data_IF_610101941379
#
_entry.id   IF_610101941379
#
_cell.length_a   1.000
_cell.length_b   1.000
_cell.length_c   1.000
_cell.angle_alpha   90.00
_cell.angle_beta   90.00
_cell.angle_gamma   90.00
#
_symmetry.space_group_name_H-M   'P 1'
#
loop_
_entity.id
_entity.type
_entity.pdbx_description
1 polymer ?
#
# COMPACT_ATOMS: atom_id res chain seq x y z
N UNK A 1 44.75 -17.44 -2.85
CA UNK A 1 45.38 -17.78 -1.68
C UNK A 1 45.36 -16.57 -0.07
N UNK A 2 44.70 -15.87 -0.48
CA UNK A 2 44.70 -14.41 0.33
C UNK A 2 42.89 -13.90 0.98
N UNK A 3 42.44 -14.43 1.21
CA UNK A 3 40.89 -13.99 1.40
C UNK A 3 40.75 -15.07 2.83
N UNK A 4 41.39 -15.84 3.39
CA UNK A 4 41.40 -16.75 4.58
C UNK A 4 41.71 -16.08 6.09
N UNK A 5 42.78 -15.55 5.86
CA UNK A 5 43.68 -14.85 7.32
C UNK A 5 42.80 -13.99 8.13
N UNK A 6 41.64 -13.42 7.73
CA UNK A 6 40.92 -11.96 8.42
C UNK A 6 39.77 -12.60 9.17
N UNK A 7 39.51 -13.85 8.75
CA UNK A 7 38.33 -14.26 9.86
C UNK A 7 38.58 -14.56 11.50
N UNK A 8 39.72 -14.78 11.63
CA UNK A 8 39.95 -15.33 13.08
C UNK A 8 39.97 -14.18 14.22
N UNK A 9 40.94 -12.85 13.58
CA UNK A 9 41.06 -11.60 14.14
C UNK A 9 39.88 -10.93 14.99
N UNK A 10 38.44 -10.99 14.15
CA UNK A 10 37.73 -10.04 14.59
C UNK A 10 36.78 -11.37 15.71
N UNK A 11 37.30 -12.27 16.21
CA UNK A 11 36.36 -13.11 17.22
C UNK A 11 36.97 -12.84 18.86
N UNK A 12 37.93 -11.92 18.93
CA UNK A 12 38.64 -10.72 20.20
C UNK A 12 37.25 -9.80 20.93
N UNK A 13 36.63 -9.14 20.77
CA UNK A 13 36.15 -8.23 20.88
C UNK A 13 34.67 -8.49 20.98
N UNK A 14 33.84 -9.49 20.52
CA UNK A 14 32.32 -10.24 20.82
C UNK A 14 32.20 -10.66 22.01
N UNK A 15 32.28 -10.10 23.26
CA UNK A 15 31.97 -11.01 24.46
C UNK A 15 30.00 -10.74 24.67
N UNK A 16 30.03 -11.17 23.67
CA UNK A 16 28.49 -12.10 23.43
C UNK A 16 28.14 -13.05 23.13
N UNK A 17 27.01 -13.97 23.89
CA UNK A 17 26.69 -15.37 23.43
C UNK A 17 26.89 -15.72 21.67
N UNK A 18 27.27 -16.75 21.31
CA UNK A 18 27.89 -17.08 19.50
C UNK A 18 26.59 -17.68 19.19
N UNK A 19 26.70 -16.91 18.03
CA UNK A 19 25.59 -17.08 17.41
C UNK A 19 25.82 -18.74 16.61
N UNK A 20 24.72 -19.06 16.34
CA UNK A 20 24.00 -20.18 15.76
C UNK A 20 24.76 -20.65 14.44
N UNK A 21 24.55 -19.50 13.49
CA UNK A 21 25.16 -19.71 12.42
C UNK A 21 26.18 -17.89 11.90
N UNK A 22 26.25 -17.69 11.07
CA UNK A 22 26.84 -16.64 10.47
C UNK A 22 25.69 -15.31 9.85
N UNK A 23 25.45 -14.42 10.60
CA UNK A 23 25.27 -13.09 10.66
C UNK A 23 26.28 -11.94 10.20
N UNK A 24 25.71 -11.23 9.04
CA UNK A 24 27.08 -10.28 8.36
C UNK A 24 27.02 -9.53 9.39
N UNK A 25 28.35 -8.49 9.92
CA UNK A 25 28.32 -7.81 10.69
C UNK A 25 27.47 -6.77 10.39
N UNK A 26 26.92 -6.20 9.38
CA UNK A 26 25.74 -4.83 9.11
C UNK A 26 24.75 -5.03 9.49
N UNK A 27 24.41 -6.25 9.86
CA UNK A 27 22.98 -6.85 10.11
C UNK A 27 22.75 -6.60 11.57
N UNK A 28 24.05 -6.33 12.18
CA UNK A 28 24.18 -5.92 13.90
C UNK A 28 23.62 -4.57 14.26
N UNK A 29 22.44 -4.50 15.37
CA UNK A 29 22.41 -3.07 16.13
C UNK A 29 23.51 -2.62 16.38
N UNK A 30 23.34 -1.06 16.67
CA UNK A 30 24.42 -0.42 16.53
C UNK A 30 24.23 -0.41 18.39
N UNK A 31 25.69 -0.46 18.91
CA UNK A 31 25.88 -0.18 20.27
C UNK A 31 25.33 0.83 20.92
N UNK A 32 25.00 1.85 20.35
CA UNK A 32 24.01 3.05 21.04
C UNK A 32 22.56 2.82 21.19
N UNK A 33 22.07 1.83 20.25
CA UNK A 33 20.93 1.47 20.32
C UNK A 33 20.64 0.51 21.12
N UNK A 34 21.67 -0.77 21.29
CA UNK A 34 21.77 -1.53 22.31
C UNK A 34 21.99 -1.47 23.76
N UNK A 35 22.29 0.02 23.96
CA UNK A 35 22.20 0.60 25.39
C UNK A 35 20.50 0.49 26.20
N UNK A 36 19.74 1.25 24.54
CA UNK A 36 18.51 1.66 25.13
C UNK A 36 17.53 0.07 25.05
N UNK A 37 17.83 -0.81 24.20
CA UNK A 37 17.13 -1.57 23.85
C UNK A 37 17.23 -2.15 25.27
N UNK A 38 14.85 -2.76 25.55
CA UNK A 38 14.76 -3.35 26.87
C UNK A 38 14.98 -5.01 26.95
N UNK A 39 15.09 -5.57 27.54
CA UNK A 39 15.25 -7.29 27.90
C UNK A 39 13.46 -7.75 28.49
N UNK A 40 13.64 -8.81 27.63
CA UNK A 40 11.85 -9.63 27.88
C UNK A 40 10.87 -8.75 27.09
N UNK A 41 9.67 -9.02 28.16
CA UNK A 41 8.01 -8.83 27.27
C UNK A 41 8.46 -6.83 27.76
N UNK A 42 7.67 -6.37 26.96
CA UNK A 42 7.15 -4.83 27.02
C UNK A 42 6.11 -4.46 26.31
N UNK A 43 5.00 -3.43 26.72
CA UNK A 43 3.75 -3.54 25.53
C UNK A 43 4.39 -1.81 26.07
N UNK A 44 3.75 -1.65 24.17
CA UNK A 44 3.80 -0.13 23.64
C UNK A 44 2.49 0.02 22.78
N UNK A 45 1.61 1.28 23.00
CA UNK A 45 0.30 1.55 22.33
C UNK A 45 0.29 2.82 21.97
N UNK A 46 -0.29 3.57 20.88
CA UNK A 46 -0.18 4.73 20.43
C UNK A 46 -1.48 4.61 19.62
N UNK A 47 -2.08 6.23 20.23
CA UNK A 47 -3.57 6.35 19.75
C UNK A 47 -3.15 6.70 17.91
N UNK A 48 -4.29 6.38 17.67
CA UNK A 48 -3.89 7.25 15.59
C UNK A 48 -5.40 8.24 15.50
N UNK A 49 -5.13 8.78 15.06
CA UNK A 49 -5.98 9.76 14.41
C UNK A 49 -5.51 9.93 12.97
N UNK A 50 -6.91 9.74 11.87
CA UNK A 50 -6.31 9.67 10.20
C UNK A 50 -7.57 10.88 9.76
N UNK A 51 -7.20 11.83 8.66
CA UNK A 51 -7.99 12.26 7.93
C UNK A 51 -8.00 11.26 6.56
N UNK A 52 -8.86 10.51 6.37
CA UNK A 52 -9.03 10.60 4.62
C UNK A 52 -10.02 11.65 3.89
N UNK A 53 -9.97 12.06 2.96
CA UNK A 53 -10.75 12.91 2.11
C UNK A 53 -11.91 12.34 1.90
N UNK A 54 -11.87 10.99 1.61
CA UNK A 54 -13.69 10.47 1.62
C UNK A 54 -14.06 9.93 2.60
N UNK A 55 -13.46 9.34 3.55
CA UNK A 55 -14.02 8.42 4.77
C UNK A 55 -14.42 9.56 6.01
N UNK A 56 -13.89 10.97 5.89
CA UNK A 56 -13.82 11.53 7.21
C UNK A 56 -12.58 11.40 7.83
N UNK A 57 -13.01 11.40 9.39
CA UNK A 57 -11.82 11.84 10.55
C UNK A 57 -12.06 10.38 10.88
N UNK A 58 -10.59 9.46 10.75
CA UNK A 58 -10.53 7.79 11.56
C UNK A 58 -10.34 8.17 12.67
N UNK A 59 -10.05 7.38 13.47
CA UNK A 59 -9.83 7.04 15.27
C UNK A 59 -9.35 5.65 15.35
N UNK A 60 -8.65 5.35 16.18
CA UNK A 60 -8.01 3.71 16.16
C UNK A 60 -6.54 3.76 17.52
N UNK A 61 -5.86 3.08 17.13
CA UNK A 61 -4.95 2.84 17.74
C UNK A 61 -4.32 1.59 17.45
N UNK A 62 -2.75 1.66 18.00
CA UNK A 62 -2.00 -0.06 17.87
C UNK A 62 -1.57 -0.28 18.99
N UNK A 63 -1.47 -1.75 19.49
CA UNK A 63 -1.02 -2.21 20.22
C UNK A 63 -0.19 -3.08 20.25
N UNK A 64 1.30 -2.60 20.66
CA UNK A 64 2.10 -3.71 20.39
C UNK A 64 2.76 -4.88 21.49
N UNK A 65 2.78 -5.82 21.50
CA UNK A 65 3.61 -6.39 22.08
C UNK A 65 4.75 -7.29 22.00
N UNK A 66 5.99 -6.90 22.77
CA UNK A 66 7.08 -7.00 21.87
C UNK A 66 7.75 -8.18 23.50
N UNK A 67 8.52 -9.45 22.72
CA UNK A 67 9.41 -10.36 23.27
C UNK A 67 10.94 -9.86 22.86
N UNK A 68 12.02 -9.40 23.63
CA UNK A 68 13.19 -9.07 23.47
C UNK A 68 14.41 -10.26 23.95
N UNK A 69 13.43 -11.15 24.48
CA UNK A 69 14.42 -11.77 25.56
C UNK A 69 15.64 -11.17 26.29
N UNK A 70 16.64 -11.85 26.33
CA UNK A 70 17.77 -10.90 27.72
C UNK A 70 18.50 -11.23 26.42
N UNK A 71 19.91 -9.79 27.52
CA UNK A 71 21.17 -9.64 26.71
C UNK A 71 22.30 -11.30 26.57
N UNK A 72 21.33 -11.99 26.72
CA UNK A 72 22.06 -13.62 26.26
C UNK A 72 21.62 -14.67 25.69
N UNK A 73 20.18 -13.79 24.77
CA UNK A 73 20.24 -14.48 23.60
C UNK A 73 20.89 -14.00 22.45
N UNK A 74 21.56 -15.51 21.53
CA UNK A 74 22.17 -14.97 20.80
C UNK A 74 22.23 -13.87 19.31
N UNK A 75 20.72 -14.08 19.61
CA UNK A 75 20.15 -12.51 18.79
C UNK A 75 19.96 -11.23 18.56
N UNK A 76 19.81 -10.84 20.69
CA UNK A 76 19.51 -9.99 20.60
C UNK A 76 19.95 -8.45 20.15
N UNK A 77 21.54 -8.46 19.28
CA UNK A 77 22.16 -7.55 18.48
C UNK A 77 21.60 -8.13 17.08
N UNK A 78 20.98 -8.84 16.47
CA UNK A 78 20.76 -8.65 15.05
C UNK A 78 19.03 -8.58 14.66
N UNK A 79 18.50 -8.24 15.88
CA UNK A 79 17.19 -8.36 15.73
C UNK A 79 16.51 -7.42 16.34
N UNK A 80 15.52 -6.31 16.32
CA UNK A 80 15.02 -5.43 16.89
C UNK A 80 14.37 -6.24 17.86
N UNK A 81 13.06 -7.46 18.11
CA UNK A 81 12.94 -8.31 18.47
C UNK A 81 13.07 -9.76 18.50
N UNK A 82 12.39 -10.67 18.94
CA UNK A 82 12.15 -12.10 19.07
C UNK A 82 11.27 -12.83 18.52
N UNK A 83 9.78 -11.65 19.48
CA UNK A 83 8.59 -12.38 19.00
C UNK A 83 7.80 -11.01 19.28
N UNK A 84 7.67 -10.50 17.89
CA UNK A 84 6.10 -9.58 18.15
C UNK A 84 4.67 -9.39 17.93
N UNK A 85 3.67 -9.07 18.69
CA UNK A 85 2.12 -9.50 18.49
C UNK A 85 1.64 -8.06 18.16
N UNK A 86 0.66 -7.50 17.12
CA UNK A 86 0.05 -6.37 16.77
C UNK A 86 -1.14 -6.62 16.85
N UNK A 87 -1.67 -5.80 17.68
CA UNK A 87 -3.27 -5.53 16.94
C UNK A 87 -3.31 -4.02 16.84
N UNK A 88 -4.02 -4.09 15.52
CA UNK A 88 -4.68 -2.69 15.11
C UNK A 88 -6.00 -2.31 14.80
N UNK A 89 -6.69 -1.37 15.00
CA UNK A 89 -8.11 -1.11 14.97
C UNK A 89 -8.27 0.48 14.77
N UNK A 90 -9.16 0.81 13.95
CA UNK A 90 -9.60 1.95 13.12
C UNK A 90 -11.04 2.16 12.78
N UNK A 91 -11.77 3.12 13.28
CA UNK A 91 -12.96 3.42 12.79
C UNK A 91 -13.54 5.03 12.04
N UNK A 92 -13.94 5.16 10.67
CA UNK A 92 -14.16 6.49 10.34
C UNK A 92 -15.32 6.75 10.15
N UNK A 93 -15.31 8.03 10.24
CA UNK A 93 -16.86 8.93 10.07
C UNK A 93 -17.68 8.57 9.30
N UNK A 94 -17.33 7.87 8.08
CA UNK A 94 -18.27 7.15 7.48
C UNK A 94 -18.63 5.89 7.60
N UNK A 95 -18.36 5.22 8.37
CA UNK A 95 -18.85 3.83 9.03
C UNK A 95 -17.75 2.85 8.54
N UNK A 96 -16.32 3.24 7.74
CA UNK A 96 -15.42 2.69 7.27
C UNK A 96 -14.82 1.87 8.26
N UNK A 97 -13.91 0.87 8.71
CA UNK A 97 -13.43 0.04 9.68
C UNK A 97 -12.64 -0.57 9.08
N UNK A 98 -11.64 -0.51 9.90
CA UNK A 98 -10.36 -1.13 9.75
C UNK A 98 -9.65 -2.30 10.55
N UNK A 99 -9.38 -3.54 10.86
CA UNK A 99 -8.44 -4.00 11.90
C UNK A 99 -7.41 -5.36 11.18
N UNK A 100 -6.25 -5.41 12.11
CA UNK A 100 -5.39 -6.45 12.11
C UNK A 100 -4.70 -6.87 13.08
N UNK A 101 -4.37 -7.88 13.01
CA UNK A 101 -3.16 -8.73 14.15
C UNK A 101 -1.97 -9.19 13.19
N UNK A 102 -0.90 -9.10 13.94
CA UNK A 102 0.05 -9.53 13.07
C UNK A 102 1.18 -10.23 13.99
N UNK A 103 1.55 -11.38 13.47
CA UNK A 103 2.38 -12.14 14.63
C UNK A 103 3.99 -12.04 13.94
N UNK A 104 4.80 -12.17 14.71
CA UNK A 104 6.29 -11.89 13.84
C UNK A 104 7.22 -12.74 14.45
N UNK A 105 7.85 -13.72 14.13
CA UNK A 105 8.80 -14.73 15.09
C UNK A 105 10.51 -14.63 14.52
N UNK A 106 10.99 -13.41 14.26
CA UNK A 106 12.33 -13.47 13.46
C UNK A 106 13.82 -14.47 14.30
N UNK A 107 14.27 -15.72 13.48
CA UNK A 107 15.00 -16.98 14.33
C UNK A 107 14.24 -17.84 14.78
N UNK A 108 13.26 -18.15 14.75
CA UNK A 108 12.42 -19.12 15.41
C UNK A 108 13.58 -20.35 15.46
N UNK A 109 12.93 -20.74 16.78
CA UNK A 109 13.78 -22.03 16.88
C UNK A 109 15.50 -21.69 16.77
N UNK A 110 15.58 -20.72 17.03
CA UNK A 110 17.51 -20.39 16.97
C UNK A 110 17.92 -20.86 15.93
N UNK A 111 17.18 -20.62 14.23
CA UNK A 111 16.98 -21.20 13.18
C UNK A 111 17.20 -19.78 12.64
N UNK A 112 17.60 -19.98 10.74
CA UNK A 112 17.33 -19.15 10.13
C UNK A 112 16.35 -18.38 9.29
N UNK A 113 15.04 -19.12 10.04
CA UNK A 113 13.65 -19.25 9.67
C UNK A 113 12.72 -17.84 10.68
N UNK A 114 12.09 -16.91 9.78
CA UNK A 114 11.29 -16.58 10.56
C UNK A 114 9.98 -16.77 9.61
N UNK A 115 8.84 -16.51 10.88
CA UNK A 115 7.47 -17.15 10.86
C UNK A 115 6.21 -15.89 10.79
N UNK A 116 6.07 -15.35 9.65
CA UNK A 116 4.49 -13.95 10.31
C UNK A 116 3.20 -14.81 9.77
N UNK A 117 2.36 -14.14 10.77
CA UNK A 117 0.83 -14.70 10.49
C UNK A 117 0.32 -13.25 10.67
N UNK A 118 -0.44 -12.88 9.81
CA UNK A 118 -1.48 -11.80 9.59
C UNK A 118 -2.69 -12.36 9.43
N UNK A 119 -3.36 -11.08 9.73
CA UNK A 119 -5.30 -11.16 9.53
C UNK A 119 -5.43 -9.63 9.28
N UNK A 120 -5.96 -9.19 8.35
CA UNK A 120 -6.83 -7.92 8.28
C UNK A 120 -7.92 -7.95 7.52
N UNK A 121 -8.80 -6.90 8.39
CA UNK A 121 -10.34 -7.36 8.07
C UNK A 121 -10.89 -5.98 8.15
N UNK A 122 -11.03 -5.62 6.68
CA UNK A 122 -11.80 -4.28 6.65
C UNK A 122 -13.28 -4.20 6.23
N UNK A 123 -14.21 -3.22 6.43
CA UNK A 123 -15.25 -2.58 5.49
C UNK A 123 -15.44 -1.26 5.30
N UNK A 124 -15.20 -1.15 3.94
CA UNK A 124 -15.05 0.24 3.30
C UNK A 124 -16.67 0.43 2.53
N UNK A 125 -17.80 1.26 3.02
CA UNK A 125 -18.60 1.14 2.58
C UNK A 125 -18.60 2.24 1.36
N UNK A 126 -17.16 3.16 1.32
CA UNK A 126 -17.16 4.23 0.15
C UNK A 126 -16.04 3.76 -0.88
N UNK A 127 -15.49 2.60 -0.74
CA UNK A 127 -14.42 2.14 -1.36
C UNK A 127 -14.37 2.78 -2.68
N UNK A 128 -13.53 2.96 -3.50
CA UNK A 128 -13.52 3.77 -4.91
C UNK A 128 -13.48 2.91 -6.08
N UNK A 129 -14.08 3.04 -7.52
CA UNK A 129 -13.56 1.92 -8.53
C UNK A 129 -13.92 3.70 -9.69
N UNK A 130 -12.51 3.75 -10.41
CA UNK A 130 -12.83 4.85 -11.40
C UNK A 130 -12.63 3.95 -12.80
N UNK A 131 -12.50 2.52 -12.81
CA UNK A 131 -12.43 1.79 -14.45
C UNK A 131 -10.68 1.04 -13.84
N UNK A 132 -11.10 0.35 -15.52
CA UNK A 132 -9.68 -0.42 -15.50
C UNK A 132 -9.17 -0.49 -16.63
N UNK A 133 -7.73 -0.70 -16.86
CA UNK A 133 -6.57 -0.67 -17.85
C UNK A 133 -5.99 1.66 -18.54
N UNK A 134 -5.78 1.11 -19.31
CA UNK A 134 -5.26 2.78 -19.84
C UNK A 134 -6.40 3.90 -19.95
N UNK A 135 -8.04 3.16 -20.14
CA UNK A 135 -8.59 4.32 -19.87
C UNK A 135 -8.66 4.90 -18.79
N UNK A 136 -8.51 4.58 -17.33
CA UNK A 136 -8.29 5.34 -16.51
C UNK A 136 -7.10 6.41 -16.17
N UNK A 137 -5.81 6.34 -16.97
CA UNK A 137 -5.33 6.84 -17.42
C UNK A 137 -5.40 8.68 -18.07
N UNK A 138 -6.82 8.65 -18.24
CA UNK A 138 -6.99 10.14 -18.75
C UNK A 138 -7.63 11.36 -18.32
N UNK A 139 -8.04 12.03 -18.93
CA UNK A 139 -9.19 12.76 -17.70
C UNK A 139 -10.63 12.03 -17.11
N UNK A 140 -11.18 12.30 -16.28
CA UNK A 140 -12.57 11.67 -15.58
C UNK A 140 -13.50 12.15 -16.60
N UNK A 141 -14.33 11.27 -17.02
CA UNK A 141 -15.17 11.91 -18.17
C UNK A 141 -16.84 11.33 -17.47
N UNK A 142 -17.12 12.68 -17.86
CA UNK A 142 -18.91 11.92 -17.20
C UNK A 142 -19.99 12.67 -17.82
N UNK A 143 -21.03 12.78 -17.55
CA UNK A 143 -22.40 13.75 -17.59
C UNK A 143 -22.20 14.94 -17.26
N UNK A 144 -22.18 15.80 -17.77
CA UNK A 144 -22.69 16.94 -17.23
C UNK A 144 -24.19 17.22 -16.79
N UNK A 145 -24.30 17.58 -15.12
CA UNK A 145 -25.71 17.81 -14.98
C UNK A 145 -26.30 18.56 -15.32
N UNK A 146 -26.31 19.91 -15.40
CA UNK A 146 -26.54 21.05 -16.26
C UNK A 146 -27.00 20.73 -17.57
N UNK A 147 -25.87 20.51 -18.27
CA UNK A 147 -25.95 20.18 -20.12
C UNK A 147 -26.63 18.86 -20.60
N UNK A 148 -26.35 17.90 -19.78
CA UNK A 148 -27.09 16.47 -20.18
C UNK A 148 -25.72 15.85 -21.22
N UNK A 149 -24.87 16.56 -21.52
CA UNK A 149 -23.64 15.97 -22.51
C UNK A 149 -21.90 15.89 -21.90
N UNK A 150 -21.55 14.87 -22.59
CA UNK A 150 -20.39 14.05 -21.68
C UNK A 150 -19.31 15.25 -21.85
N UNK A 151 -18.60 15.27 -20.56
CA UNK A 151 -17.49 16.32 -21.06
C UNK A 151 -16.21 15.24 -19.90
N UNK A 152 -15.00 15.80 -20.77
CA UNK A 152 -13.69 15.56 -19.50
C UNK A 152 -13.61 16.57 -18.11
N UNK A 153 -13.56 16.01 -17.40
CA UNK A 153 -12.96 17.10 -16.16
C UNK A 153 -11.52 16.97 -15.50
N UNK A 154 -10.41 18.35 -15.47
CA UNK A 154 -9.30 18.26 -15.48
C UNK A 154 -9.02 18.05 -14.24
N UNK A 155 -10.27 18.49 -12.91
CA UNK A 155 -10.36 18.77 -11.68
C UNK A 155 -11.40 17.47 -11.28
N UNK A 156 -10.49 16.97 -10.15
CA UNK A 156 -11.48 16.01 -9.29
C UNK A 156 -12.77 16.46 -8.90
N UNK A 157 -12.26 17.68 -8.03
CA UNK A 157 -13.79 18.57 -7.27
C UNK A 157 -14.70 18.78 -8.23
N UNK A 158 -14.44 19.69 -9.98
CA UNK A 158 -15.12 19.78 -10.64
C UNK A 158 -16.24 18.06 -10.87
N UNK A 159 -15.42 17.25 -11.39
CA UNK A 159 -15.96 15.97 -11.65
C UNK A 159 -16.76 15.51 -9.99
N UNK A 160 -16.53 15.48 -9.34
CA UNK A 160 -17.23 15.06 -8.37
C UNK A 160 -18.67 15.83 -7.59
N UNK A 161 -18.29 17.40 -7.81
CA UNK A 161 -19.35 18.01 -7.88
C UNK A 161 -20.45 17.91 -8.51
N UNK A 162 -20.20 17.16 -10.38
CA UNK A 162 -20.81 16.92 -10.81
C UNK A 162 -21.79 15.37 -11.20
N UNK A 163 -21.19 13.96 -10.00
CA UNK A 163 -21.50 12.73 -10.26
C UNK A 163 -22.84 12.75 -9.91
N UNK A 164 -23.09 11.60 -11.14
CA UNK A 164 -24.83 11.45 -11.27
C UNK A 164 -24.34 9.69 -11.73
N UNK A 165 -25.64 9.21 -10.95
CA UNK A 165 -26.20 7.97 -11.49
C UNK A 165 -26.72 7.77 -13.24
N UNK A 166 -26.39 7.01 -14.10
CA UNK A 166 -27.01 6.99 -15.46
C UNK A 166 -28.40 6.40 -15.37
N UNK A 167 -29.03 6.50 -15.05
CA UNK A 167 -30.36 5.71 -15.12
C UNK A 167 -30.79 5.53 -16.20
N UNK A 168 -31.55 3.79 -16.43
CA UNK A 168 -31.77 3.32 -17.72
C UNK A 168 -32.90 4.34 -18.47
N UNK A 169 -32.79 4.99 -19.18
CA UNK A 169 -33.87 5.47 -19.77
C UNK A 169 -35.08 4.76 -19.93
N UNK A 170 -36.25 5.47 -19.92
CA UNK A 170 -37.75 5.02 -20.58
C UNK A 170 -37.35 5.82 -21.62
N UNK A 171 -36.43 5.48 -22.67
CA UNK A 171 -36.95 5.98 -23.79
C UNK A 171 -38.42 6.11 -24.80
N UNK A 172 -39.12 5.30 -24.64
CA UNK A 172 -40.46 5.84 -25.18
C UNK A 172 -40.95 7.14 -24.74
N UNK A 173 -40.83 7.67 -23.77
CA UNK A 173 -41.11 9.03 -23.04
C UNK A 173 -40.07 9.97 -23.20
N UNK A 174 -38.80 9.80 -24.14
CA UNK A 174 -37.79 11.02 -24.07
C UNK A 174 -37.20 11.24 -22.85
N UNK A 175 -36.99 10.75 -21.33
CA UNK A 175 -36.32 10.82 -20.66
C UNK A 175 -34.85 10.03 -20.22
N UNK A 176 -33.91 10.64 -20.45
CA UNK A 176 -32.27 10.63 -20.27
C UNK A 176 -32.69 11.20 -18.59
N UNK A 177 -33.03 10.34 -18.14
CA UNK A 177 -33.35 10.83 -16.50
C UNK A 177 -31.70 11.21 -15.40
N UNK A 178 -30.65 12.23 -15.52
CA UNK A 178 -30.24 12.63 -14.89
C UNK A 178 -30.05 12.00 -13.27
N UNK A 179 -29.66 11.18 -12.58
CA UNK A 179 -29.72 11.03 -11.56
C UNK A 179 -28.16 11.49 -10.54
N UNK A 180 -28.37 12.42 -9.88
CA UNK A 180 -27.20 12.70 -9.22
C UNK A 180 -27.05 11.78 -7.91
N UNK A 181 -25.71 11.53 -7.79
CA UNK A 181 -25.43 10.46 -6.74
C UNK A 181 -24.02 10.35 -7.02
N UNK A 182 -23.51 10.16 -5.28
CA UNK A 182 -21.87 10.40 -4.65
C UNK A 182 -21.57 8.79 -5.48
N UNK A 183 -22.11 8.09 -5.02
CA UNK A 183 -22.32 6.90 -5.18
C UNK A 183 -21.63 6.01 -6.57
N UNK A 184 -21.99 6.86 -7.41
CA UNK A 184 -21.71 6.01 -9.10
C UNK A 184 -19.93 5.47 -9.28
N UNK A 185 -18.96 6.05 -8.31
CA UNK A 185 -17.74 5.68 -8.09
C UNK A 185 -17.44 4.43 -6.72
N UNK A 186 -18.67 4.32 -6.47
CA UNK A 186 -18.32 3.96 -4.79
C UNK A 186 -19.39 2.82 -4.85
N UNK A 187 -18.36 1.64 -3.74
CA UNK A 187 -19.26 0.42 -3.80
C UNK A 187 -18.85 0.07 -2.28
N UNK A 188 -19.44 -0.78 -1.59
CA UNK A 188 -19.38 -1.21 -0.64
C UNK A 188 -18.52 -2.68 -0.32
N UNK A 189 -17.46 -2.81 -0.02
CA UNK A 189 -16.39 -3.46 -0.07
C UNK A 189 -15.79 -4.31 1.92
N UNK A 190 -16.08 -5.04 1.77
CA UNK A 190 -15.89 -6.41 3.02
C UNK A 190 -14.53 -7.04 2.84
N UNK A 191 -13.21 -7.09 3.32
CA UNK A 191 -11.88 -7.88 3.45
C UNK A 191 -12.21 -8.71 5.04
N UNK A 192 -11.83 -10.09 4.45
CA UNK A 192 -10.98 -10.54 5.59
C UNK A 192 -9.96 -11.19 4.77
N UNK A 193 -8.75 -11.29 5.21
CA UNK A 193 -7.35 -12.18 5.08
C UNK A 193 -6.89 -12.59 6.00
N UNK A 194 -6.31 -13.95 5.51
CA UNK A 194 -5.58 -14.34 6.32
C UNK A 194 -4.11 -15.10 5.61
N UNK A 195 -2.74 -14.35 6.46
CA UNK A 195 -1.70 -14.57 5.56
C UNK A 195 -0.98 -15.44 6.47
N UNK A 196 0.13 -16.63 6.16
CA UNK A 196 1.27 -17.47 6.78
C UNK A 196 2.67 -16.77 6.02
N UNK A 197 3.35 -16.51 6.20
CA UNK A 197 4.66 -16.22 5.47
C UNK A 197 5.65 -16.98 6.65
N UNK A 198 6.44 -17.57 5.79
CA UNK A 198 7.73 -18.84 6.04
C UNK A 198 9.08 -17.90 5.37
N UNK A 199 10.27 -17.33 6.18
CA UNK A 199 11.26 -16.39 5.36
C UNK A 199 12.16 -17.60 5.78
N UNK A 200 13.34 -17.57 5.02
CA UNK A 200 14.84 -17.79 5.62
C UNK A 200 15.51 -17.30 4.98
N UNK A 201 16.33 -16.56 5.93
CA UNK A 201 17.52 -15.42 5.40
C UNK A 201 19.05 -16.41 4.91
N UNK A 202 19.24 -15.66 4.09
CA UNK A 202 20.63 -16.63 3.55
C UNK A 202 22.02 -15.03 3.00
N UNK A 203 23.04 -15.39 2.26
CA UNK A 203 24.19 -14.40 2.66
C UNK A 203 24.18 -13.37 4.24
N UNK A 204 24.42 -14.67 4.66
CA UNK A 204 24.71 -13.48 6.31
C UNK A 204 23.14 -12.90 6.55
N UNK A 205 22.18 -12.74 6.53
CA UNK A 205 20.90 -12.38 6.65
C UNK A 205 20.31 -11.10 5.67
N UNK A 206 21.32 -10.94 4.64
CA UNK A 206 20.78 -10.11 3.61
C UNK A 206 20.40 -10.22 2.54
N UNK A 207 20.23 -12.10 2.32
CA UNK A 207 19.35 -12.86 1.24
C UNK A 207 18.15 -13.21 1.99
N UNK A 208 16.89 -13.07 1.50
CA UNK A 208 15.62 -13.56 1.85
C UNK A 208 15.17 -14.62 1.10
N UNK A 209 14.80 -15.88 1.41
CA UNK A 209 13.48 -16.69 0.52
C UNK A 209 12.27 -17.05 1.25
N UNK A 210 11.52 -16.40 0.94
CA UNK A 210 10.14 -16.24 1.09
C UNK A 210 8.87 -17.18 0.33
N UNK A 211 8.24 -17.66 1.68
CA UNK A 211 6.77 -18.65 0.74
C UNK A 211 5.87 -18.45 1.88
N UNK A 212 4.51 -17.97 0.99
CA UNK A 212 3.41 -17.55 1.61
C UNK A 212 2.10 -18.19 1.32
N UNK A 213 1.15 -18.28 2.12
CA UNK A 213 -0.19 -18.77 1.43
C UNK A 213 -1.34 -17.63 2.00
N UNK A 214 -1.89 -17.13 1.57
CA UNK A 214 -2.69 -16.22 1.21
C UNK A 214 -4.04 -16.31 1.31
N UNK A 215 -5.10 -16.49 1.95
CA UNK A 215 -6.63 -16.70 1.81
C UNK A 215 -7.39 -15.06 2.35
N UNK A 216 -7.89 -14.94 1.53
CA UNK A 216 -8.45 -13.43 0.96
C UNK A 216 -9.75 -13.62 0.46
N UNK A 217 -11.25 -13.67 1.39
CA UNK A 217 -12.55 -13.26 1.25
C UNK A 217 -12.81 -11.80 1.06
N UNK A 218 -13.78 -11.61 -0.06
CA UNK A 218 -14.37 -10.10 -0.32
C UNK A 218 -14.87 -10.44 -0.54
N UNK A 219 -16.17 -9.46 -0.25
CA UNK A 219 -17.53 -9.03 -0.99
C UNK A 219 -17.92 -7.86 -1.17
N UNK A 220 -18.61 -8.14 -1.99
CA UNK A 220 -18.66 -6.09 -3.13
C UNK A 220 -19.93 -6.25 -2.95
N UNK A 221 -20.92 -5.32 -3.19
CA UNK A 221 -22.30 -4.55 -2.89
C UNK A 221 -22.05 -3.36 -3.73
N UNK A 222 -22.46 -3.32 -4.77
CA UNK A 222 -23.08 -1.97 -5.75
C UNK A 222 -23.89 -1.68 -5.11
N UNK A 223 -23.81 0.36 -5.42
CA UNK A 223 -24.66 0.59 -5.26
C UNK A 223 -25.79 1.13 -6.70
N UNK A 224 -26.05 -0.04 -7.49
CA UNK A 224 -26.81 -0.18 -8.60
C UNK A 224 -28.49 -0.79 -8.12
N UNK A 225 -28.69 -0.10 -8.75
CA UNK A 225 -30.50 -0.13 -8.52
C UNK A 225 -31.17 0.42 -6.93
N UNK A 226 -30.17 1.26 -6.35
CA UNK A 226 -30.39 1.94 -5.27
C UNK A 226 -31.35 3.21 -5.50
N UNK A 227 -32.16 3.64 -4.65
CA UNK A 227 -32.81 5.23 -4.93
C UNK A 227 -31.54 5.89 -4.65
N UNK A 228 -31.79 6.71 -5.65
CA UNK A 228 -30.78 7.93 -5.89
C UNK A 228 -30.91 9.06 -4.90
N UNK A 229 -29.80 9.82 -4.59
CA UNK A 229 -30.25 11.01 -3.59
C UNK A 229 -30.57 12.01 -3.94
N UNK A 230 -31.03 11.83 -5.19
CA UNK A 230 -31.73 13.43 -6.39
C UNK A 230 -31.42 12.58 -8.08
N UNK A 231 -32.80 12.90 -8.36
CA UNK A 231 -32.86 12.94 -9.76
C UNK A 231 -33.65 14.03 -10.22
N UNK A 232 -33.53 14.23 -12.01
CA UNK A 232 -33.98 15.47 -12.60
C UNK A 232 -34.27 14.46 -13.69
N UNK A 233 -35.48 14.99 -14.29
CA UNK A 233 -35.82 15.21 -15.49
C UNK A 233 -35.25 15.74 -16.72
N UNK A 234 -35.24 15.76 -18.22
CA UNK A 234 -34.79 16.56 -18.84
C UNK A 234 -34.66 18.02 -18.85
N UNK A 235 -36.10 18.37 -18.22
CA UNK A 235 -36.38 19.56 -18.31
C UNK A 235 -35.83 20.12 -16.63
N UNK A 236 -35.15 19.68 -16.04
CA UNK A 236 -34.26 19.92 -14.90
C UNK A 236 -35.34 19.52 -13.92
N UNK A 237 -36.76 19.53 -13.87
CA UNK A 237 -37.83 19.27 -12.34
C UNK A 237 -36.87 18.19 -11.55
N UNK A 238 -37.21 18.23 -10.45
CA UNK A 238 -36.85 16.41 -9.21
C UNK A 238 -37.59 15.55 -9.28
N UNK A 239 -37.04 14.59 -9.42
CA UNK A 239 -37.71 13.13 -9.51
C UNK A 239 -37.56 12.65 -8.40
N UNK A 240 -38.63 12.18 -7.60
CA UNK A 240 -38.81 11.85 -6.36
C UNK A 240 -39.09 10.17 -6.63
N UNK A 241 -38.14 9.22 -5.72
CA UNK A 241 -38.13 7.39 -6.16
C UNK A 241 -37.77 7.02 -7.31
N UNK A 242 -36.53 7.54 -7.67
CA UNK A 242 -35.73 6.94 -8.67
C UNK A 242 -34.95 5.86 -8.45
N UNK A 243 -35.26 4.63 -8.90
CA UNK A 243 -34.10 3.39 -9.02
C UNK A 243 -33.39 3.10 -10.06
N UNK A 244 -33.02 2.14 -10.20
CA UNK A 244 -32.15 1.53 -11.15
C UNK A 244 -30.65 2.60 -11.63
N UNK A 245 -30.39 3.47 -11.10
CA UNK A 245 -28.84 3.94 -11.49
C UNK A 245 -27.90 3.05 -11.67
N UNK A 246 -26.86 3.33 -12.59
CA UNK A 246 -25.96 2.25 -12.81
C UNK A 246 -24.79 3.04 -12.58
N UNK A 247 -23.85 2.08 -11.60
CA UNK A 247 -22.54 2.41 -11.07
C UNK A 247 -21.38 2.30 -12.13
N UNK A 248 -19.83 3.02 -12.49
CA UNK A 248 -19.28 2.32 -12.76
C UNK A 248 -18.27 1.02 -12.99
N UNK A 249 -18.97 0.72 -11.90
CA UNK A 249 -18.66 -0.81 -11.61
C UNK A 249 -19.42 -1.87 -12.59
N UNK A 250 -20.84 -1.95 -12.31
CA UNK A 250 -21.83 -2.08 -13.54
C UNK A 250 -21.55 -2.02 -14.79
N UNK A 251 -21.33 -0.25 -15.18
CA UNK A 251 -20.91 -0.15 -16.23
C UNK A 251 -19.77 -0.92 -17.18
N UNK A 252 -18.83 -1.48 -16.51
CA UNK A 252 -17.69 -2.16 -16.78
C UNK A 252 -18.24 -3.59 -17.02
N UNK A 253 -18.76 -3.82 -16.02
CA UNK A 253 -19.21 -5.60 -15.77
C UNK A 253 -20.20 -5.47 -17.22
N UNK A 254 -21.06 -5.06 -17.20
CA UNK A 254 -22.15 -5.21 -17.92
C UNK A 254 -21.62 -4.53 -19.63
N UNK A 255 -20.44 -4.10 -19.73
CA UNK A 255 -19.75 -4.17 -21.14
C UNK A 255 -19.97 -2.87 -21.61
N UNK A 256 -20.82 -2.12 -20.99
CA UNK A 256 -21.30 -0.42 -21.42
C UNK A 256 -20.52 0.04 -21.56
N UNK A 257 -18.93 -0.08 -20.98
CA UNK A 257 -17.67 1.27 -21.38
C UNK A 257 -16.92 0.60 -22.21
N UNK A 258 -16.45 1.84 -22.95
CA UNK A 258 -15.77 1.32 -24.26
C UNK A 258 -14.82 0.37 -24.41
N UNK A 259 -14.64 -0.15 -24.67
CA UNK A 259 -13.63 -1.44 -25.57
C UNK A 259 -14.17 -2.62 -24.28
N UNK A 260 -15.10 -2.88 -23.40
CA UNK A 260 -15.15 -4.02 -22.54
C UNK A 260 -14.37 -4.41 -21.75
N UNK A 261 -13.07 -3.56 -20.81
CA UNK A 261 -11.91 -4.37 -20.32
C UNK A 261 -12.15 -5.30 -19.12
N UNK A 262 -12.92 -5.38 -19.24
CA UNK A 262 -13.47 -6.72 -18.26
C UNK A 262 -13.38 -7.94 -19.18
N UNK A 263 -14.06 -8.48 -19.95
CA UNK A 263 -13.93 -9.11 -20.79
C UNK A 263 -12.69 -9.16 -21.57
N UNK A 264 -12.04 -8.17 -22.30
CA UNK A 264 -10.69 -8.17 -22.78
C UNK A 264 -9.48 -9.04 -22.12
N UNK A 265 -9.02 -8.65 -20.38
CA UNK A 265 -8.76 -8.66 -20.08
C UNK A 265 -9.13 -10.15 -18.63
N UNK A 266 -9.95 -11.19 -18.75
CA UNK A 266 -10.45 -11.56 -18.20
C UNK A 266 -11.05 -11.31 -16.45
N UNK A 267 -11.49 -10.03 -16.43
CA UNK A 267 -11.69 -9.88 -15.14
C UNK A 267 -13.16 -9.95 -14.54
N UNK A 268 -13.14 -10.47 -13.07
CA UNK A 268 -14.28 -10.95 -12.71
C UNK A 268 -14.30 -10.26 -11.36
N UNK A 269 -15.06 -10.86 -10.36
CA UNK A 269 -14.84 -10.69 -8.99
C UNK A 269 -16.14 -9.58 -8.43
N UNK A 270 -16.86 -9.16 -9.45
CA UNK A 270 -17.83 -8.43 -9.12
C UNK A 270 -19.12 -8.19 -7.98
N UNK A 271 -19.16 -9.22 -7.50
CA UNK A 271 -19.40 -9.14 -5.91
C UNK A 271 -18.66 -9.91 -4.96
N UNK A 272 -17.49 -9.75 -5.11
CA UNK A 272 -16.30 -10.53 -4.48
C UNK A 272 -16.31 -11.65 -4.95
N UNK A 273 -15.48 -12.95 -4.12
CA UNK A 273 -15.55 -14.07 -3.74
C UNK A 273 -14.27 -14.39 -2.81
N UNK A 274 -13.55 -15.68 -3.10
CA UNK A 274 -12.59 -16.31 -2.31
C UNK A 274 -11.73 -16.30 -3.15
N UNK A 275 -10.07 -16.02 -2.73
CA UNK A 275 -8.87 -15.92 -3.32
C UNK A 275 -7.96 -16.98 -2.38
N UNK A 276 -7.52 -18.19 -2.81
CA UNK A 276 -5.97 -18.73 -2.32
C UNK A 276 -5.12 -18.39 -3.20
N UNK A 277 -3.46 -17.80 -2.92
CA UNK A 277 -2.76 -17.36 -3.34
C UNK A 277 -1.90 -18.56 -2.26
N UNK A 278 -0.79 -18.86 -3.51
CA UNK A 278 0.70 -19.32 -2.93
C UNK A 278 1.52 -18.27 -3.76
N UNK A 279 2.44 -17.79 -2.21
CA UNK A 279 3.37 -16.98 -2.98
C UNK A 279 5.00 -17.28 -2.61
N UNK A 280 5.72 -16.71 -3.87
CA UNK A 280 6.72 -17.21 -3.03
C UNK A 280 7.59 -15.77 -3.77
N UNK A 281 9.19 -15.44 -2.94
CA UNK A 281 9.45 -13.89 -3.02
C UNK A 281 10.98 -14.07 -2.80
N UNK A 282 12.22 -14.01 -3.27
CA UNK A 282 13.98 -13.87 -3.43
C UNK A 282 13.62 -11.94 -2.93
N UNK A 283 14.56 -11.87 -1.86
CA UNK A 283 14.81 -10.26 -1.58
C UNK A 283 16.55 -10.12 -1.15
N UNK A 284 16.66 -9.11 -1.38
CA UNK A 284 18.16 -8.90 -1.49
C UNK A 284 18.57 -7.62 -0.76
N UNK A 285 18.37 -7.54 0.70
CA UNK A 285 18.61 -6.18 1.18
C UNK A 285 20.28 -5.79 2.39
N UNK A 286 20.33 -4.46 1.76
CA UNK A 286 21.87 -4.17 1.90
C UNK A 286 21.62 -2.38 2.99
N UNK A 287 20.08 -2.33 3.28
CA UNK A 287 19.98 -0.78 3.77
C UNK A 287 20.73 -1.27 5.68
N UNK A 288 21.14 -0.13 5.91
CA UNK A 288 22.29 0.07 6.81
C UNK A 288 21.03 0.26 8.40
N UNK A 289 19.61 0.39 7.79
CA UNK A 289 18.50 0.46 9.32
C UNK A 289 17.24 0.45 8.54
N UNK A 290 16.40 -0.94 8.54
CA UNK A 290 14.97 -0.80 8.03
C UNK A 290 14.53 0.06 7.98
N UNK A 291 13.82 0.87 9.45
CA UNK A 291 13.24 1.64 9.77
C UNK A 291 13.02 3.33 8.74
N UNK A 292 14.33 3.46 8.97
CA UNK A 292 15.29 4.53 8.49
C UNK A 292 15.97 4.16 8.13
N UNK A 293 16.13 3.90 6.47
CA UNK A 293 17.01 3.98 5.82
C UNK A 293 18.21 5.08 5.43
N UNK A 294 19.66 5.07 5.50
CA UNK A 294 20.20 5.91 5.12
C UNK A 294 21.35 6.04 3.90
N UNK A 295 21.32 4.27 3.82
CA UNK A 295 22.68 4.24 3.02
C UNK A 295 22.09 2.73 2.25
N UNK A 296 22.38 1.86 1.34
CA UNK A 296 21.97 0.71 0.89
C UNK A 296 20.93 0.49 -0.13
N UNK A 297 20.66 -0.42 -0.84
CA UNK A 297 19.53 -0.98 -1.13
C UNK A 297 18.80 -2.02 -0.68
N UNK A 298 17.55 -2.22 -1.10
CA UNK A 298 16.47 -3.38 -1.58
C UNK A 298 16.19 -3.44 -2.49
N UNK A 299 16.05 -4.63 -2.79
CA UNK A 299 15.27 -5.46 -4.39
C UNK A 299 14.38 -6.58 -4.14
N UNK A 300 13.40 -6.81 -4.24
CA UNK A 300 12.66 -7.74 -3.99
C UNK A 300 11.62 -8.16 -5.23
N UNK A 301 11.97 -9.19 -5.55
CA UNK A 301 10.91 -10.00 -6.93
C UNK A 301 10.38 -10.96 -5.84
N UNK A 302 8.75 -11.12 -6.32
CA UNK A 302 8.06 -12.32 -5.88
C UNK A 302 6.77 -12.32 -6.96
N UNK A 303 6.10 -13.58 -7.01
CA UNK A 303 5.01 -14.28 -7.87
C UNK A 303 3.78 -14.78 -6.83
N UNK A 304 3.32 -14.63 -7.13
CA UNK A 304 1.99 -15.24 -6.58
C UNK A 304 0.77 -15.71 -7.67
N UNK A 305 0.61 -17.23 -7.27
CA UNK A 305 -0.06 -18.02 -8.30
C UNK A 305 -1.39 -18.14 -7.42
N UNK A 306 -2.79 -18.03 -8.17
CA UNK A 306 -3.99 -18.51 -7.83
C UNK A 306 -4.46 -19.23 -8.60
N UNK A 307 -5.37 -20.60 -8.07
CA UNK A 307 -5.61 -21.19 -9.01
C UNK A 307 -6.91 -22.42 -8.21
N UNK A 308 -7.30 -23.40 -9.07
CA UNK A 308 -8.13 -24.18 -8.91
C UNK A 308 -7.61 -24.80 -7.39
N UNK A 309 -6.13 -25.61 -7.92
CA UNK A 309 -5.72 -26.30 -6.93
C UNK A 309 -5.51 -25.88 -5.54
N UNK A 310 -5.28 -24.20 -5.71
CA UNK A 310 -4.66 -23.77 -4.35
C UNK A 310 -6.23 -23.57 -3.59
N UNK A 311 -7.81 -23.71 -4.27
CA UNK A 311 -8.80 -23.83 -3.57
C UNK A 311 -9.17 -22.12 -3.74
N UNK A 312 -9.01 -21.99 -4.85
CA UNK A 312 -8.99 -20.30 -5.65
C UNK A 312 -10.51 -20.24 -6.22
N UNK A 313 -11.42 -19.35 -6.05
CA UNK A 313 -12.41 -19.07 -7.15
C UNK A 313 -12.02 -18.24 -8.54
N UNK A 314 -10.73 -18.01 -8.18
CA UNK A 314 -10.29 -17.25 -9.86
C UNK A 314 -8.66 -17.99 -9.92
N UNK A 315 -8.39 -17.66 -10.93
CA UNK A 315 -7.12 -18.11 -12.03
C UNK A 315 -6.41 -17.25 -12.46
N UNK A 316 -5.34 -16.88 -12.32
CA UNK A 316 -4.16 -15.46 -12.10
C UNK A 316 -3.23 -15.61 -11.56
N UNK A 317 -2.16 -15.16 -12.28
CA UNK A 317 -0.75 -15.09 -11.61
C UNK A 317 -0.54 -13.57 -11.24
N UNK A 318 0.66 -12.77 -10.73
CA UNK A 318 1.37 -11.95 -10.58
C UNK A 318 2.60 -12.14 -10.03
N UNK A 319 3.13 -11.23 -10.84
CA UNK A 319 4.33 -10.33 -10.67
C UNK A 319 4.85 -9.42 -10.35
N UNK A 320 5.76 -8.75 -9.51
CA UNK A 320 6.11 -8.09 -8.53
C UNK A 320 7.37 -8.22 -8.66
N UNK A 321 8.14 -6.63 -8.99
CA UNK A 321 9.54 -6.33 -8.89
C UNK A 321 9.54 -5.00 -7.81
N UNK A 322 9.94 -4.76 -6.83
CA UNK A 322 10.11 -3.71 -5.86
C UNK A 322 11.74 -3.41 -5.82
N UNK A 323 12.08 -2.05 -5.81
CA UNK A 323 13.36 -1.72 -5.19
C UNK A 323 13.27 -0.55 -4.65
N UNK A 324 14.18 -0.24 -3.85
CA UNK A 324 13.95 1.28 -3.00
C UNK A 324 15.93 1.02 -2.79
N UNK A 325 16.55 2.64 -3.41
CA UNK A 325 17.58 2.64 -3.11
C UNK A 325 17.87 4.13 -2.41
N UNK A 326 19.20 4.22 -1.26
CA UNK A 326 19.36 5.21 -0.37
C UNK A 326 20.74 5.64 -0.08
N UNK A 327 21.04 6.83 -0.51
CA UNK A 327 22.13 7.37 -0.45
C UNK A 327 22.08 9.05 0.60
N UNK A 328 23.33 8.57 1.37
CA UNK A 328 23.31 9.78 2.22
C UNK A 328 24.50 11.39 1.17
N UNK A 329 23.83 12.20 1.33
CA UNK A 329 24.22 13.32 0.12
C UNK A 329 25.21 14.16 1.43
N UNK A 330 26.10 14.98 0.76
CA UNK A 330 26.71 15.68 1.29
C UNK A 330 27.17 15.26 3.11
N UNK A 331 27.35 14.68 3.27
CA UNK A 331 27.97 14.06 4.89
C UNK A 331 28.56 14.63 5.45
N UNK A 332 29.89 15.30 5.12
CA UNK A 332 30.71 16.38 5.62
C UNK A 332 30.04 18.04 6.01
N UNK A 333 28.91 18.42 4.88
CA UNK A 333 28.48 19.43 5.27
C UNK A 333 27.04 19.37 6.01
N UNK A 334 25.98 18.12 6.18
CA UNK A 334 24.79 18.32 6.39
C UNK A 334 25.14 17.10 7.43
N UNK A 335 24.85 17.11 8.63
CA UNK A 335 24.39 15.69 9.62
C UNK A 335 23.62 14.61 8.67
N UNK A 336 22.46 14.65 8.32
CA UNK A 336 21.52 13.80 7.57
C UNK A 336 21.00 14.51 6.43
N UNK A 337 21.40 14.25 4.79
CA UNK A 337 20.36 14.34 4.09
C UNK A 337 20.72 12.92 2.78
N UNK A 338 19.20 12.55 2.79
CA UNK A 338 19.48 11.25 2.05
C UNK A 338 18.70 11.51 0.69
N UNK A 339 18.95 11.25 -0.26
CA UNK A 339 18.24 10.63 -1.42
C UNK A 339 17.51 9.26 -1.33
N UNK A 340 16.46 9.26 -1.30
CA UNK A 340 15.58 8.15 -1.01
C UNK A 340 14.89 7.73 -2.77
N UNK A 341 15.37 6.43 -3.26
CA UNK A 341 14.05 6.82 -4.60
C UNK A 341 13.99 4.90 -4.19
N UNK A 342 12.45 5.31 -4.69
CA UNK A 342 11.70 3.46 -5.15
C UNK A 342 11.27 3.60 -6.06
N UNK A 343 11.35 2.37 -6.83
CA UNK A 343 10.32 1.78 -8.37
C UNK A 343 10.47 0.47 -8.39
N UNK A 344 9.18 0.21 -8.72
CA UNK A 344 7.89 -1.06 -8.32
C UNK A 344 7.48 -0.91 -9.74
N UNK A 345 7.53 -2.64 -10.15
CA UNK A 345 6.66 -2.91 -11.11
C UNK A 345 5.81 -4.02 -11.05
N UNK A 346 4.59 -4.31 -11.24
CA UNK A 346 3.62 -5.17 -11.37
C UNK A 346 3.25 -5.46 -12.34
N UNK A 347 3.00 -6.95 -12.52
CA UNK A 347 2.11 -7.33 -13.52
C UNK A 347 0.91 -8.65 -13.13
N UNK A 348 -0.29 -8.62 -13.36
CA UNK A 348 -1.10 -9.19 -13.32
C UNK A 348 -1.36 -9.87 -14.60
N UNK A 349 -2.02 -11.12 -14.65
CA UNK A 349 -2.07 -11.46 -15.57
C UNK A 349 -3.44 -13.51 -15.49
N UNK A 350 -4.08 -13.40 -16.36
CA UNK A 350 -4.82 -14.93 -16.37
C UNK A 350 -6.07 -15.08 -16.83
N UNK A 351 -7.07 -16.13 -16.70
CA UNK A 351 -8.14 -16.63 -16.89
C UNK A 351 -8.94 -15.96 -16.61
N UNK A 352 -8.76 -15.50 -15.35
CA UNK A 352 -10.30 -14.73 -14.18
C UNK A 352 -9.76 -13.92 -13.27
N UNK A 353 -9.44 -13.13 -13.53
CA UNK A 353 -8.52 -12.03 -12.70
C UNK A 353 -9.48 -11.19 -11.84
N UNK A 354 -9.62 -11.20 -10.50
CA UNK A 354 -10.81 -10.34 -9.73
C UNK A 354 -10.55 -9.02 -9.99
N UNK A 355 -11.13 -8.19 -10.38
CA UNK A 355 -10.37 -6.37 -10.55
C UNK A 355 -10.28 -6.21 -9.24
N UNK A 356 -10.51 -6.42 -7.78
CA UNK A 356 -9.81 -5.59 -6.73
C UNK A 356 -8.09 -6.39 -6.38
N UNK A 357 -7.69 -7.38 -7.00
CA UNK A 357 -6.46 -7.94 -7.12
C UNK A 357 -5.82 -6.74 -7.55
N UNK A 358 -5.69 -6.17 -8.33
CA UNK A 358 -4.95 -5.17 -9.53
C UNK A 358 -5.08 -3.88 -8.55
N UNK A 359 -5.39 -3.84 -7.84
CA UNK A 359 -5.57 -2.59 -6.74
C UNK A 359 -4.01 -2.92 -5.89
N UNK A 360 -3.53 -3.98 -5.69
CA UNK A 360 -2.33 -4.51 -5.07
C UNK A 360 -1.35 -4.05 -5.49
N UNK A 361 -0.31 -3.36 -5.53
CA UNK A 361 0.82 -3.83 -5.79
C UNK A 361 1.90 -3.65 -5.07
N UNK A 362 1.66 -4.70 -3.76
CA UNK A 362 2.28 -4.47 -2.46
C UNK A 362 2.75 -6.52 -2.93
N UNK A 363 3.86 -6.70 -2.55
CA UNK A 363 4.47 -8.49 -2.30
C UNK A 363 3.51 -8.63 -1.03
N UNK A 364 3.44 -10.05 -0.87
CA UNK A 364 2.91 -10.71 0.84
C UNK A 364 4.30 -10.62 1.84
N UNK A 365 5.91 -10.54 1.05
CA UNK A 365 6.96 -10.07 1.73
C UNK A 365 6.80 -9.09 2.65
N UNK A 366 6.43 -8.02 1.82
CA UNK A 366 6.55 -6.43 3.02
C UNK A 366 5.43 -6.21 3.75
N UNK A 367 5.53 -6.49 4.76
CA UNK A 367 3.98 -5.68 5.60
C UNK A 367 4.20 -4.25 5.51
N UNK A 368 2.41 -3.79 5.05
CA UNK A 368 2.57 -2.68 4.68
C UNK A 368 2.48 -2.11 3.87
N UNK A 369 1.51 -2.77 2.47
CA UNK A 369 1.57 -2.69 0.68
C UNK A 369 1.11 -1.44 0.20
N UNK A 370 1.92 -1.34 -0.77
CA UNK A 370 2.04 -0.31 -1.49
C UNK A 370 0.48 -0.21 -2.75
N UNK A 371 -0.77 0.46 -2.41
CA UNK A 371 -1.68 0.56 -3.19
C UNK A 371 -1.49 1.01 -4.54
N UNK A 372 -2.06 0.64 -5.60
CA UNK A 372 -1.95 0.79 -7.20
C UNK A 372 -1.95 2.73 -7.31
N UNK A 373 -1.99 2.72 -8.09
CA UNK A 373 -1.43 4.39 -8.73
C UNK A 373 -2.67 5.30 -8.00
N UNK A 374 -2.21 6.08 -7.09
CA UNK A 374 -2.85 7.01 -6.23
C UNK A 374 -2.96 6.42 -4.72
N UNK A 375 -3.44 7.79 -4.37
CA UNK A 375 -3.52 7.53 -2.97
C UNK A 375 -1.84 7.99 -1.86
N UNK A 376 -2.25 7.48 -0.39
CA UNK A 376 -0.95 7.88 0.70
C UNK A 376 0.44 7.16 0.24
N UNK A 377 0.63 6.35 -0.48
CA UNK A 377 1.72 5.39 -0.96
C UNK A 377 2.17 5.48 -1.90
N UNK A 378 1.31 6.03 -2.82
CA UNK A 378 2.15 5.91 -4.47
C UNK A 378 2.37 7.00 -5.08
N UNK A 379 0.88 7.43 -5.47
CA UNK A 379 1.43 8.91 -6.34
C UNK A 379 -0.05 9.37 -5.49
N UNK A 380 0.66 10.29 -4.21
CA UNK A 380 0.12 11.31 -3.50
C UNK A 380 -0.50 11.91 -3.32
N UNK A 381 -0.54 13.29 -4.80
CA UNK A 381 -1.15 13.95 -5.91
C UNK A 381 -2.72 13.83 -6.33
N UNK A 382 -2.98 12.26 -5.99
CA UNK A 382 -3.92 11.56 -7.16
C UNK A 382 -4.95 11.10 -6.05
N UNK A 383 -6.12 10.66 -6.29
CA UNK A 383 -7.53 9.87 -5.28
C UNK A 383 -6.98 8.55 -5.32
N UNK A 384 -7.38 7.55 -4.47
CA UNK A 384 -6.87 6.57 -3.81
C UNK A 384 -7.74 5.59 -5.31
N UNK A 385 -7.03 4.29 -5.51
CA UNK A 385 -6.93 4.10 -6.68
C UNK A 385 -7.21 4.17 -7.71
N UNK A 386 -6.62 5.27 -8.35
CA UNK A 386 -6.99 6.36 -9.61
C UNK A 386 -6.24 5.85 -10.30
N UNK A 387 -5.84 4.86 -10.76
CA UNK A 387 -5.31 5.00 -12.38
C UNK A 387 -4.65 3.08 -11.84
N UNK A 388 -5.22 1.80 -12.53
CA UNK A 388 -5.64 0.67 -11.90
C UNK A 388 -5.45 0.14 -13.42
N UNK A 389 -4.79 -0.79 -13.87
CA UNK A 389 -4.29 -1.68 -14.81
C UNK A 389 -3.20 -3.05 -14.35
N UNK A 390 -3.25 -3.65 -15.82
CA UNK A 390 -2.39 -5.41 -15.69
C UNK A 390 -1.42 -4.94 -15.58
N UNK A 391 -0.56 -4.11 -15.83
CA UNK A 391 0.40 -3.60 -15.97
C UNK A 391 0.74 -2.09 -15.37
N UNK A 392 1.30 -2.01 -14.11
CA UNK A 392 1.74 -0.95 -13.30
C UNK A 392 3.04 -0.61 -12.96
N UNK A 393 3.63 0.70 -12.89
CA UNK A 393 4.92 1.12 -12.35
C UNK A 393 4.99 2.10 -11.68
N UNK A 394 5.59 2.32 -10.71
CA UNK A 394 5.70 3.47 -9.83
C UNK A 394 6.66 3.91 -9.20
N UNK A 395 7.21 5.38 -9.54
CA UNK A 395 8.64 5.86 -9.08
C UNK A 395 8.51 6.78 -7.79
N UNK A 396 9.57 6.91 -6.96
CA UNK A 396 8.55 7.78 -5.63
C UNK A 396 10.54 8.23 -5.75
N UNK A 397 10.28 9.50 -5.81
CA UNK A 397 11.66 10.39 -5.31
C UNK A 397 11.61 11.33 -3.81
N UNK A 398 12.27 11.19 -3.04
CA UNK A 398 12.25 12.01 -1.37
C UNK A 398 13.75 12.17 -1.06
N UNK A 399 13.74 13.61 -0.63
CA UNK A 399 15.22 14.13 -0.43
C UNK A 399 14.85 14.29 1.09
N UNK A 400 15.62 12.94 1.82
CA UNK A 400 15.04 13.20 3.34
C UNK A 400 16.16 13.97 3.66
N UNK A 401 15.59 15.00 4.82
CA UNK A 401 17.20 16.29 5.41
C UNK A 401 16.09 16.38 6.84
N UNK A 402 16.86 15.49 7.61
CA UNK A 402 17.40 16.25 9.16
C UNK A 402 17.18 17.23 9.48
N UNK A 403 16.40 18.12 9.72
CA UNK A 403 16.28 19.50 10.30
C UNK A 403 17.31 19.51 11.76
N UNK A 404 16.65 18.68 12.90
CA UNK A 404 17.32 18.94 13.73
C UNK A 404 16.75 17.60 14.79
N UNK A 405 17.50 17.02 15.84
CA UNK A 405 17.35 16.08 16.72
C UNK A 405 17.52 16.55 17.92
N UNK A 406 17.26 16.24 19.24
CA UNK A 406 17.21 16.55 20.52
C UNK A 406 16.87 15.13 21.26
N UNK A 407 16.87 15.15 22.44
CA UNK A 407 16.39 14.49 23.66
C UNK A 407 15.79 14.85 24.64
N UNK A 408 14.90 14.62 25.14
CA UNK A 408 13.89 15.14 26.25
C UNK A 408 13.33 14.50 26.74
N UNK A 409 12.76 14.41 27.94
CA UNK A 409 12.67 13.06 29.29
C UNK A 409 13.08 11.93 28.88
N UNK A 410 14.27 11.49 28.33
CA UNK A 410 15.16 10.17 28.25
C UNK A 410 13.95 9.91 26.55
N UNK A 411 13.54 10.49 25.78
CA UNK A 411 13.24 10.29 24.25
C UNK A 411 13.90 11.16 23.53
N UNK A 412 14.17 10.40 22.29
CA UNK A 412 14.62 10.86 21.32
C UNK A 412 14.22 11.50 20.25
N UNK A 413 13.64 12.74 19.66
CA UNK A 413 13.04 13.64 18.98
C UNK A 413 14.07 13.98 17.61
N UNK A 414 13.41 13.64 16.42
CA UNK A 414 14.04 14.24 15.38
C UNK A 414 12.68 14.87 14.34
N UNK A 415 13.24 15.47 13.58
CA UNK A 415 12.55 16.31 13.16
C UNK A 415 13.26 16.62 11.14
N UNK A 416 12.41 15.89 10.41
CA UNK A 416 13.08 15.66 8.98
C UNK A 416 11.78 16.82 7.75
N UNK A 417 12.36 17.38 6.63
CA UNK A 417 11.72 17.49 6.02
C UNK A 417 11.80 16.54 4.54
N UNK A 418 10.97 16.59 3.84
CA UNK A 418 11.31 16.26 2.49
C UNK A 418 10.36 16.28 1.48
N UNK A 419 11.24 16.84 0.44
CA UNK A 419 10.03 17.37 -1.04
C UNK A 419 10.23 16.29 -1.59
N UNK A 420 9.33 15.85 -2.39
CA UNK A 420 9.47 14.88 -3.49
C UNK A 420 8.68 14.74 -4.55
N UNK A 421 8.91 13.83 -5.04
CA UNK A 421 8.08 13.60 -6.79
C UNK A 421 7.81 12.26 -6.99
N UNK A 422 6.58 12.10 -7.08
CA UNK A 422 6.10 10.84 -7.26
C UNK A 422 5.55 10.67 -8.89
N UNK A 423 5.89 9.53 -9.52
CA UNK A 423 5.73 9.16 -11.25
C UNK A 423 4.99 7.73 -11.10
N UNK A 424 4.28 7.39 -11.80
CA UNK A 424 3.51 6.01 -12.55
C UNK A 424 2.63 5.91 -13.47
N UNK A 425 2.60 4.92 -14.27
CA UNK A 425 1.94 4.65 -15.26
C UNK A 425 1.41 2.87 -15.23
N UNK A 426 0.11 3.28 -15.83
CA UNK A 426 -0.58 1.37 -15.92
C UNK A 426 -0.47 1.29 -17.67
N UNK A 427 0.00 0.01 -18.41
CA UNK A 427 -0.47 -0.18 -19.65
C UNK A 427 -1.37 -1.54 -19.51
N UNK A 428 -2.00 -1.78 -20.62
CA UNK A 428 -2.96 -2.98 -20.90
C UNK A 428 -2.08 -4.01 -21.10
N UNK A 429 -0.72 -4.34 -21.69
CA UNK A 429 -0.30 -5.29 -22.18
C UNK A 429 1.38 -5.04 -21.96
N UNK A 430 1.90 -5.85 -21.88
CA UNK A 430 3.36 -5.98 -21.07
C UNK A 430 4.51 -4.78 -22.61
N UNK A 431 4.02 -5.38 -23.59
CA UNK A 431 3.99 -4.70 -25.12
C UNK A 431 4.12 -3.16 -25.19
N UNK A 432 2.98 -2.87 -24.58
CA UNK A 432 2.62 -1.31 -24.46
C UNK A 432 3.91 -0.30 -23.64
N UNK A 433 4.26 -1.37 -22.54
CA UNK A 433 5.69 -1.09 -21.73
C UNK A 433 6.80 0.28 -22.50
N UNK A 434 6.56 1.86 -21.59
CA UNK A 434 7.32 2.59 -22.54
C UNK A 434 7.27 3.52 -21.63
N UNK A 435 8.56 4.38 -21.39
CA UNK A 435 8.78 5.70 -21.09
C UNK A 435 8.12 7.09 -21.61
N UNK A 436 6.98 6.64 -21.79
CA UNK A 436 5.96 8.37 -21.88
C UNK A 436 4.29 7.94 -21.32
N UNK A 437 3.71 9.43 -21.04
CA UNK A 437 2.83 9.77 -20.40
C UNK A 437 1.99 9.42 -19.32
N UNK A 438 3.37 9.49 -18.92
CA UNK A 438 3.44 9.50 -16.67
C UNK A 438 2.88 10.43 -16.45
N UNK A 439 1.61 9.47 -15.18
CA UNK A 439 1.51 10.75 -14.14
C UNK A 439 2.32 11.47 -12.93
N UNK A 440 2.48 12.24 -12.80
CA UNK A 440 3.13 12.68 -12.11
C UNK A 440 2.69 13.54 -10.97
N UNK A 441 2.95 13.81 -9.56
CA UNK A 441 2.89 14.54 -8.32
C UNK A 441 4.08 14.93 -7.64
N UNK A 442 3.73 16.31 -7.21
CA UNK A 442 4.97 16.94 -6.24
C UNK A 442 4.19 17.25 -5.14
N UNK A 443 5.39 17.62 -3.90
CA UNK A 443 5.03 17.55 -2.67
C UNK A 443 6.07 17.97 -1.61
N UNK A 444 5.40 18.39 -0.26
CA UNK A 444 6.62 18.22 0.53
C UNK A 444 5.72 17.26 1.54
N UNK A 445 7.14 16.82 2.65
CA UNK A 445 6.55 16.01 3.69
C UNK A 445 7.33 16.33 4.79
N UNK A 446 6.49 15.91 6.39
CA UNK A 446 7.73 16.40 7.33
C UNK A 446 7.29 15.14 8.19
N UNK A 447 8.70 14.69 9.04
CA UNK A 447 8.15 13.63 9.79
C UNK A 447 8.63 14.03 11.15
N UNK A 448 8.18 13.79 12.00
CA UNK A 448 8.49 13.17 13.68
C UNK A 448 9.36 11.79 13.43
N UNK A 449 10.27 11.57 13.70
CA UNK A 449 11.21 10.58 14.09
C UNK A 449 11.08 10.72 15.90
N UNK A 450 9.94 9.46 16.19
CA UNK A 450 9.93 9.50 17.95
C UNK A 450 11.04 8.15 18.30
N UNK A 451 11.66 8.27 19.27
CA UNK A 451 12.39 7.12 19.04
C UNK A 451 13.60 6.17 18.09
N UNK A 452 13.77 5.38 17.90
CA UNK A 452 13.77 4.85 16.52
C UNK A 452 13.38 4.04 15.76
N UNK A 453 11.78 3.87 15.85
CA UNK A 453 10.92 3.26 15.67
C UNK A 453 9.43 3.60 15.15
N UNK A 454 9.45 4.53 15.75
CA UNK A 454 8.57 5.32 15.75
C UNK A 454 8.22 6.53 14.48
N UNK A 455 7.81 6.83 13.24
CA UNK A 455 7.31 8.03 12.59
C UNK A 455 6.33 8.36 12.15
N UNK A 456 6.09 9.46 12.52
CA UNK A 456 4.81 10.53 12.88
C UNK A 456 5.28 10.71 10.78
N UNK A 457 4.04 10.94 10.15
CA UNK A 457 4.32 11.46 8.86
C UNK A 457 3.37 12.53 8.63
N UNK A 458 3.51 13.41 7.73
CA UNK A 458 2.36 14.56 7.10
C UNK A 458 3.19 15.03 5.80
N UNK A 459 2.31 14.77 4.67
CA UNK A 459 2.53 14.95 3.23
C UNK A 459 1.20 15.43 2.75
N UNK A 460 1.82 16.87 2.28
CA UNK A 460 1.14 17.31 1.36
C UNK A 460 1.89 17.23 -0.37
N UNK A 461 0.68 16.85 -1.20
CA UNK A 461 0.76 16.76 -2.99
C UNK A 461 0.02 17.70 -3.42
N UNK A 462 0.58 17.73 -4.58
CA UNK A 462 -0.57 18.09 -5.57
C UNK A 462 -0.39 17.70 -7.08
N UNK A 463 -0.79 17.73 -7.52
CA UNK A 463 -1.37 17.22 -9.19
C UNK A 463 -2.07 17.90 -10.15
N UNK A 464 -2.07 17.45 -11.18
CA UNK A 464 -3.39 18.35 -11.86
C UNK A 464 -4.71 18.06 -11.89
N UNK A 465 -4.88 16.69 -11.20
CA UNK A 465 -6.48 16.35 -11.01
C UNK A 465 -6.29 17.25 -9.67
N UNK A 466 -5.77 17.11 -8.16
CA UNK A 466 -6.25 17.49 -6.90
C UNK A 466 -5.00 17.66 -6.29
N UNK A 467 -5.09 18.28 -5.12
CA UNK A 467 -4.48 18.28 -3.89
C UNK A 467 -5.04 18.08 -2.87
N UNK A 468 -4.03 17.15 -1.99
CA UNK A 468 -4.27 16.28 -0.87
C UNK A 468 -3.25 16.48 0.67
N UNK A 469 -3.37 15.89 1.57
CA UNK A 469 -3.01 15.95 2.69
C UNK A 469 -2.97 14.51 3.26
N UNK A 470 -2.14 14.06 4.11
CA UNK A 470 -1.96 13.14 4.29
C UNK A 470 -1.42 12.85 6.01
N UNK A 471 -1.73 12.24 6.80
CA UNK A 471 -1.10 12.40 7.82
C UNK A 471 -1.94 10.91 8.82
N UNK A 472 -0.06 10.20 8.77
CA UNK A 472 -0.10 8.52 9.00
C UNK A 472 1.50 8.16 9.88
N UNK A 473 2.00 7.54 9.67
CA UNK A 473 3.26 6.79 10.19
C UNK A 473 4.12 6.26 8.91
N UNK A 474 4.72 5.43 9.55
CA UNK A 474 6.49 5.34 8.81
C UNK A 474 6.48 6.05 7.70
N UNK A 475 7.73 5.48 6.77
CA UNK A 475 7.86 6.34 5.65
C UNK A 475 7.11 5.44 4.40
N UNK A 476 6.76 5.96 3.09
CA UNK A 476 6.37 5.16 2.44
C UNK A 476 6.66 4.39 1.76
N UNK A 477 8.29 4.04 1.85
CA UNK A 477 8.81 3.04 1.44
C UNK A 477 10.30 3.18 2.01
#
# INVERSE_FOLDING_TARGET
>A
MLCILNAQQIDSINKGPKLPFYIHPSKRISDEELKVKKEGYFVTGLPEVERNPINGIGIGGNIYIYNNRTKNDPFFAYTPYRERYTGFFKIFQSGKWQGDINMDFPYIFNSRWRVRIDGVFENDPNFQYYGFGTNTMRHLRFVDKTTGIHRDYKRFDEYFSNLALIRAGNTAIGEAALVTDRHYNELDYTENLYNILGERTFAGGRGRLMFGYELLKIKIKDYFNRPAEEAFDVNGNRMENVLNGRTRLTEDYLGLSPGNPWAKYNIAGYNGGTESIVAFAIMYDTRDFEPDPSSGFLIEYSHEHSHKWTFSQFDFDKNLLQSSFYQKLFPKYIKRMVLAVNADIGYIWGKKIPFYEAFDLSSQAEAGGTEVLGGARSLRGFREYRFVGPLTALINVELRTRLYSFNIAKQHLSFDIMPFLDTGRIWNEIREFGFYNYKYNYGIGARMGWNQSTILRADYAISKETSQFFFGFSHIF
#
